data_IF_577991368607
#
_entry.id   IF_577991368607
#
_cell.length_a   1.000
_cell.length_b   1.000
_cell.length_c   1.000
_cell.angle_alpha   90.00
_cell.angle_beta   90.00
_cell.angle_gamma   90.00
#
_symmetry.space_group_name_H-M   'P 1'
#
loop_
_entity.id
_entity.type
_entity.pdbx_description
1 polymer ?
#
# COMPACT_ATOMS: atom_id res chain seq x y z
N UNK A 1 -4.06 0.35 28.00
CA UNK A 1 -3.66 -1.12 27.56
C UNK A 1 -4.56 -1.42 26.19
N UNK A 2 -3.74 -1.71 25.26
CA UNK A 2 -4.83 -2.10 23.76
C UNK A 2 -3.93 -3.19 23.74
N UNK A 3 -5.35 -4.34 24.10
CA UNK A 3 -5.66 -5.71 24.08
C UNK A 3 -6.16 -5.50 22.75
N UNK A 4 -5.67 -5.14 21.03
CA UNK A 4 -6.39 -6.05 19.84
C UNK A 4 -6.55 -7.49 20.29
N UNK A 5 -7.37 -7.96 20.48
CA UNK A 5 -7.63 -9.43 20.55
C UNK A 5 -7.32 -10.31 19.49
N UNK A 6 -5.77 -10.81 19.00
CA UNK A 6 -5.54 -11.58 17.99
C UNK A 6 -6.05 -12.94 18.33
N UNK A 7 -7.71 -12.52 17.87
CA UNK A 7 -8.65 -13.99 17.38
C UNK A 7 -8.42 -14.75 16.29
N UNK A 8 -7.88 -16.20 16.36
CA UNK A 8 -7.78 -16.38 15.59
C UNK A 8 -8.83 -16.97 14.77
N UNK A 9 -8.99 -16.68 13.44
CA UNK A 9 -10.65 -17.38 12.43
C UNK A 9 -10.66 -18.48 12.47
N UNK A 10 -11.77 -18.96 12.76
CA UNK A 10 -11.85 -20.75 12.35
C UNK A 10 -11.74 -20.82 11.21
N UNK A 11 -11.84 -22.41 10.75
CA UNK A 11 -12.04 -22.57 9.50
C UNK A 11 -12.88 -22.09 8.36
N UNK A 12 -13.87 -22.24 9.59
CA UNK A 12 -15.20 -21.92 7.95
C UNK A 12 -15.07 -20.12 8.22
N UNK A 13 -14.50 -19.34 8.62
CA UNK A 13 -14.05 -17.90 8.50
C UNK A 13 -13.52 -17.56 7.34
N UNK A 14 -12.07 -18.73 7.92
CA UNK A 14 -10.88 -18.47 6.44
C UNK A 14 -11.67 -18.97 5.03
N UNK A 15 -12.48 -20.19 5.23
CA UNK A 15 -12.87 -20.76 4.05
C UNK A 15 -14.26 -19.61 3.23
N UNK A 16 -14.70 -18.74 4.14
CA UNK A 16 -15.62 -17.40 3.69
C UNK A 16 -14.70 -16.19 2.94
N UNK A 17 -13.74 -16.39 4.14
CA UNK A 17 -12.84 -15.52 3.41
C UNK A 17 -12.06 -15.31 2.48
N UNK A 18 -11.87 -16.93 1.78
CA UNK A 18 -10.88 -17.15 0.35
C UNK A 18 -11.92 -17.46 -0.83
N UNK A 19 -13.68 -17.77 -0.58
CA UNK A 19 -14.38 -18.05 -1.43
C UNK A 19 -14.68 -15.94 -1.94
N UNK A 20 -15.16 -14.76 -0.75
CA UNK A 20 -14.93 -14.05 -0.75
C UNK A 20 -13.66 -13.13 -1.85
N UNK A 21 -12.32 -13.47 -1.38
CA UNK A 21 -11.28 -13.19 -1.97
C UNK A 21 -10.96 -13.49 -3.44
N UNK A 22 -11.65 -14.59 -3.95
CA UNK A 22 -12.00 -15.57 -4.92
C UNK A 22 -12.77 -14.71 -5.86
N UNK A 23 -13.82 -14.42 -5.24
CA UNK A 23 -14.84 -13.78 -6.11
C UNK A 23 -15.01 -12.07 -6.21
N UNK A 24 -14.23 -11.41 -5.38
CA UNK A 24 -13.27 -9.76 -5.30
C UNK A 24 -12.52 -10.37 -6.38
N UNK A 25 -11.54 -11.39 -6.79
CA UNK A 25 -10.24 -11.25 -8.02
C UNK A 25 -10.65 -11.50 -9.11
N UNK A 26 -11.86 -12.52 -9.37
CA UNK A 26 -12.55 -12.78 -10.43
C UNK A 26 -13.21 -11.59 -10.92
N UNK A 27 -13.65 -10.86 -10.37
CA UNK A 27 -14.75 -9.62 -10.54
C UNK A 27 -13.65 -8.66 -11.08
N UNK A 28 -12.48 -8.62 -10.19
CA UNK A 28 -11.29 -7.30 -10.44
C UNK A 28 -10.29 -7.93 -12.28
N UNK A 29 -10.19 -9.38 -12.06
CA UNK A 29 -9.78 -9.32 -13.56
C UNK A 29 -10.65 -9.15 -14.69
N UNK A 30 -12.32 -9.39 -14.60
CA UNK A 30 -13.02 -8.98 -16.02
C UNK A 30 -13.16 -7.47 -15.70
N UNK A 31 -12.89 -6.76 -14.90
CA UNK A 31 -12.84 -5.30 -14.62
C UNK A 31 -11.68 -4.87 -15.54
N UNK A 32 -10.25 -5.28 -15.49
CA UNK A 32 -9.15 -4.82 -16.23
C UNK A 32 -9.36 -5.58 -17.27
N UNK A 33 -9.68 -6.79 -17.86
CA UNK A 33 -9.57 -7.31 -18.99
C UNK A 33 -10.37 -6.25 -20.05
N UNK A 34 -11.51 -5.59 -19.61
CA UNK A 34 -12.62 -4.67 -20.40
C UNK A 34 -11.78 -3.47 -20.44
N UNK A 35 -11.37 -3.17 -19.56
CA UNK A 35 -10.06 -1.47 -19.27
C UNK A 35 -9.28 -2.20 -20.51
N UNK A 36 -8.72 -2.76 -20.88
CA UNK A 36 -7.62 -3.32 -21.67
C UNK A 36 -7.97 -3.18 -23.00
N UNK A 37 -9.06 -4.07 -23.37
CA UNK A 37 -9.58 -4.15 -24.61
C UNK A 37 -10.46 -2.89 -25.01
N UNK A 38 -11.09 -2.22 -24.43
CA UNK A 38 -11.64 -0.76 -24.80
C UNK A 38 -11.35 0.66 -24.25
N UNK A 39 -10.07 0.93 -23.40
CA UNK A 39 -9.69 1.75 -22.67
C UNK A 39 -8.77 2.57 -23.38
N UNK A 40 -8.14 1.98 -24.82
CA UNK A 40 -7.68 2.77 -25.65
C UNK A 40 -6.01 3.50 -25.17
N UNK A 41 -5.58 2.75 -24.10
CA UNK A 41 -4.47 3.03 -22.98
C UNK A 41 -3.60 2.54 -24.36
N UNK A 42 -2.20 4.10 -24.10
CA UNK A 42 -1.06 3.71 -24.98
C UNK A 42 -0.47 2.31 -23.76
N UNK A 43 -0.07 1.34 -23.81
CA UNK A 43 0.06 0.02 -22.70
C UNK A 43 0.85 -0.71 -23.82
N UNK A 44 1.95 -1.55 -23.28
CA UNK A 44 2.69 -2.57 -23.92
C UNK A 44 1.61 -3.53 -23.93
N UNK A 45 2.11 -4.31 -25.31
CA UNK A 45 1.09 -5.58 -25.42
C UNK A 45 1.29 -6.59 -23.86
N UNK A 46 2.39 -6.47 -23.30
CA UNK A 46 2.43 -7.24 -22.03
C UNK A 46 2.35 -6.36 -20.70
N UNK A 47 1.82 -5.70 -20.63
CA UNK A 47 1.39 -4.71 -19.76
C UNK A 47 0.38 -5.27 -18.37
N UNK A 48 0.74 -5.05 -17.36
CA UNK A 48 0.18 -5.97 -16.23
C UNK A 48 -1.22 -5.33 -15.96
N UNK A 49 -1.99 -5.61 -14.75
CA UNK A 49 -3.16 -5.34 -14.19
C UNK A 49 -2.98 -3.89 -13.05
N UNK A 50 -1.32 -3.52 -12.86
CA UNK A 50 -1.38 -2.45 -12.40
C UNK A 50 -0.67 -1.64 -13.47
N UNK A 51 0.01 -1.55 -14.28
CA UNK A 51 0.26 -1.03 -15.44
C UNK A 51 -1.43 -0.35 -16.14
N UNK A 52 -2.53 -0.87 -16.10
CA UNK A 52 -3.99 -0.58 -16.59
C UNK A 52 -4.27 0.21 -15.27
N UNK A 53 -3.88 -0.35 -14.10
CA UNK A 53 -4.72 0.92 -12.86
C UNK A 53 -3.45 2.10 -12.99
N UNK A 54 -2.75 2.13 -13.07
CA UNK A 54 -1.69 3.53 -13.80
C UNK A 54 -2.54 4.49 -14.65
N UNK A 55 -2.72 3.86 -15.81
CA UNK A 55 -3.09 4.72 -16.67
C UNK A 55 -4.32 5.05 -16.44
N UNK A 56 -5.50 4.28 -16.38
CA UNK A 56 -6.80 5.05 -15.32
C UNK A 56 -6.46 5.87 -14.71
N UNK A 57 -5.77 5.79 -14.01
CA UNK A 57 -5.45 7.00 -12.57
C UNK A 57 -4.77 8.02 -13.36
N UNK A 58 -4.23 8.04 -14.15
CA UNK A 58 -3.84 9.26 -15.15
C UNK A 58 -4.97 9.89 -15.76
N UNK A 59 -5.79 9.32 -16.45
CA UNK A 59 -7.29 9.84 -16.91
C UNK A 59 -7.28 10.39 -16.40
N UNK A 60 -8.05 9.32 -15.28
CA UNK A 60 -9.15 10.22 -14.04
C UNK A 60 -8.26 11.66 -12.93
N UNK A 61 -6.77 11.86 -13.43
CA UNK A 61 -6.52 12.78 -12.78
C UNK A 61 -6.72 12.49 -11.06
N UNK A 62 -6.44 11.25 -10.81
CA UNK A 62 -6.27 10.67 -9.58
C UNK A 62 -4.78 10.42 -9.01
N UNK A 63 -3.95 10.36 -10.12
CA UNK A 63 -2.51 10.82 -9.93
C UNK A 63 -2.22 11.77 -9.01
N UNK A 64 -1.28 11.13 -7.73
CA UNK A 64 -0.52 12.51 -6.66
C UNK A 64 0.49 12.69 -7.16
N UNK A 65 0.99 14.10 -7.72
CA UNK A 65 2.18 14.76 -7.80
C UNK A 65 2.96 14.44 -6.86
N UNK A 66 4.39 14.43 -7.33
CA UNK A 66 5.26 14.42 -5.97
C UNK A 66 5.63 15.78 -5.08
N UNK A 67 5.31 16.81 -5.91
CA UNK A 67 5.17 18.44 -5.09
C UNK A 67 4.01 18.42 -4.26
N UNK A 68 3.21 17.54 -4.44
CA UNK A 68 1.58 17.37 -3.24
C UNK A 68 1.98 16.20 -2.21
N UNK A 69 2.65 15.25 -2.46
CA UNK A 69 2.91 14.90 -1.34
C UNK A 69 3.83 14.90 -1.11
N UNK A 70 5.17 15.65 -1.05
CA UNK A 70 6.31 16.34 -0.26
C UNK A 70 5.49 17.29 0.29
N UNK A 71 4.79 18.34 0.04
CA UNK A 71 4.25 19.76 1.00
C UNK A 71 3.16 18.57 1.96
N UNK A 72 2.61 16.95 1.62
CA UNK A 72 1.74 17.20 2.76
C UNK A 72 3.15 16.31 3.65
N UNK A 73 4.04 15.89 3.32
CA UNK A 73 4.47 15.19 4.21
C UNK A 73 5.46 16.33 5.28
N UNK A 74 5.81 17.26 4.49
CA UNK A 74 6.12 18.53 5.15
C UNK A 74 5.38 19.18 6.20
N UNK A 75 4.07 19.28 5.96
CA UNK A 75 2.85 19.60 6.62
C UNK A 75 2.54 18.84 7.72
N UNK A 76 2.79 17.20 8.10
CA UNK A 76 2.85 16.32 8.96
C UNK A 76 3.49 16.60 9.69
N UNK A 77 4.57 17.03 10.02
CA UNK A 77 5.93 17.29 11.01
C UNK A 77 6.91 16.64 10.53
N UNK A 78 6.98 16.78 9.11
CA UNK A 78 8.39 16.63 8.42
C UNK A 78 8.68 15.45 8.35
N UNK A 79 7.23 14.32 8.00
CA UNK A 79 7.74 12.84 7.67
C UNK A 79 8.31 13.03 6.37
N UNK A 80 9.30 11.62 6.52
CA UNK A 80 10.23 11.24 5.46
C UNK A 80 9.67 10.69 4.02
N UNK A 81 9.48 11.71 2.77
CA UNK A 81 9.10 11.13 1.86
C UNK A 81 9.81 9.81 1.09
N UNK A 82 9.52 8.81 0.56
CA UNK A 82 10.14 8.11 -0.16
C UNK A 82 8.92 7.77 -1.61
N UNK A 83 9.36 7.62 -2.88
CA UNK A 83 8.76 6.50 -4.09
C UNK A 83 9.25 5.50 -4.07
N UNK A 84 8.53 4.17 -4.36
CA UNK A 84 9.15 2.92 -3.36
C UNK A 84 7.79 2.51 -4.78
N UNK A 85 8.66 0.98 -5.21
CA UNK A 85 7.79 0.34 -6.53
C UNK A 85 8.38 -0.69 -6.04
N UNK A 86 7.21 -1.80 -5.39
CA UNK A 86 7.06 -3.38 -4.75
C UNK A 86 7.47 -4.23 -5.69
N UNK A 87 6.57 -3.91 -7.20
CA UNK A 87 7.12 -4.57 -8.44
C UNK A 87 8.74 -4.53 -8.43
N UNK A 88 9.24 -3.48 -8.41
CA UNK A 88 10.59 -3.21 -9.34
C UNK A 88 11.31 -2.67 -8.17
N UNK A 89 11.60 -3.25 -6.35
CA UNK A 89 12.06 -3.70 -5.75
C UNK A 89 12.94 -1.77 -5.19
N UNK A 90 12.08 -1.05 -6.04
CA UNK A 90 12.90 0.26 -6.04
C UNK A 90 12.48 1.18 -4.55
N UNK A 91 13.19 1.20 -3.59
CA UNK A 91 13.37 2.44 -2.41
C UNK A 91 12.64 1.68 -1.44
N UNK A 92 12.48 0.15 -1.92
CA UNK A 92 11.37 -0.79 -0.42
C UNK A 92 12.44 -0.51 1.18
N UNK A 93 13.40 -1.02 0.56
CA UNK A 93 14.63 -0.80 2.17
C UNK A 93 14.45 -0.31 2.07
N UNK A 94 15.09 1.09 1.31
CA UNK A 94 15.66 2.34 2.43
C UNK A 94 14.42 2.68 3.08
N UNK A 95 13.01 2.73 2.34
CA UNK A 95 11.84 3.33 3.02
C UNK A 95 11.47 2.39 5.17
N UNK A 96 11.43 1.26 4.41
CA UNK A 96 11.63 0.28 5.45
C UNK A 96 12.65 0.39 6.64
N UNK A 97 14.03 0.37 6.07
CA UNK A 97 14.76 1.21 7.48
C UNK A 97 14.61 2.45 7.91
N UNK A 98 14.10 3.37 6.83
CA UNK A 98 13.93 4.76 7.99
C UNK A 98 12.75 4.51 9.02
N UNK A 99 11.55 3.43 8.09
CA UNK A 99 10.62 3.47 9.65
C UNK A 99 10.93 2.58 10.76
N UNK A 100 11.95 1.56 10.63
CA UNK A 100 12.80 0.99 11.75
C UNK A 100 13.68 1.60 12.66
N UNK A 101 14.23 2.69 12.25
CA UNK A 101 15.07 3.81 12.55
C UNK A 101 14.37 4.56 13.52
N UNK A 102 13.01 5.54 12.89
CA UNK A 102 11.94 6.51 13.35
C UNK A 102 11.83 5.35 14.45
N UNK A 103 11.27 4.35 14.37
CA UNK A 103 10.50 3.54 15.48
C UNK A 103 11.04 3.27 17.35
N UNK A 104 12.68 3.31 17.24
CA UNK A 104 13.64 2.85 17.86
C UNK A 104 13.43 4.08 18.64
N UNK A 105 14.01 5.25 17.86
CA UNK A 105 14.18 6.43 18.50
C UNK A 105 13.07 7.02 19.39
N UNK A 106 11.69 6.91 18.59
CA UNK A 106 10.26 6.86 19.81
C UNK A 106 10.23 5.93 20.78
N UNK A 107 11.01 5.13 20.78
CA UNK A 107 10.63 3.80 22.13
C UNK A 107 10.31 5.29 23.73
N UNK A 108 9.22 4.64 23.83
CA UNK A 108 9.32 5.13 25.60
C UNK A 108 10.84 4.95 26.58
N UNK A 109 11.27 5.68 27.09
CA UNK A 109 12.13 4.95 27.53
C UNK A 109 11.52 4.11 29.19
N UNK A 110 11.26 3.00 28.89
CA UNK A 110 11.20 1.78 30.00
C UNK A 110 11.81 1.89 31.01
N UNK A 111 13.16 2.04 31.27
CA UNK A 111 14.20 2.10 32.41
C UNK A 111 13.97 3.26 33.27
N UNK A 112 13.09 3.90 32.87
CA UNK A 112 12.19 5.10 33.99
C UNK A 112 11.23 5.24 35.22
N UNK A 113 10.43 4.38 34.79
CA UNK A 113 9.23 3.73 34.95
C UNK A 113 10.01 2.69 35.91
N UNK A 114 10.93 1.99 36.26
CA UNK A 114 10.89 0.65 36.75
C UNK A 114 12.04 1.20 38.23
N UNK A 115 11.97 2.63 38.19
CA UNK A 115 12.43 3.30 39.58
C UNK A 115 11.91 4.23 40.03
N UNK A 116 10.81 4.97 39.61
CA UNK A 116 10.27 5.58 40.54
C UNK A 116 9.00 5.80 41.54
#
# INVERSE_FOLDING_TARGET
MLVTSLRRPSEWEREKNRKREQRRRMVAAKIFAGLRAQGNYALPRNADQNDILKALCEEAGWHVSEKKARAWCASKGNIPYFETSAKEGFNVEAAFECIAKNALKNEPDRRRDLYA
#
